data_IF_905673296692
#
_entry.id   IF_905673296692
#
_cell.length_a   1.000
_cell.length_b   1.000
_cell.length_c   1.000
_cell.angle_alpha   90.00
_cell.angle_beta   90.00
_cell.angle_gamma   90.00
#
_symmetry.space_group_name_H-M   'P 1'
#
loop_
_entity.id
_entity.type
_entity.pdbx_description
1 polymer ?
#
# COMPACT_ATOMS: atom_id res chain seq x y z
N UNK A 1 -4.38 -15.92 -1.56
CA UNK A 1 -3.56 -16.47 -1.61
C UNK A 1 -3.29 -17.13 -0.86
N UNK A 2 -2.65 -18.67 -0.70
CA UNK A 2 -2.36 -19.31 0.46
C UNK A 2 -0.90 -19.29 0.53
N UNK A 3 -0.49 -19.71 1.69
CA UNK A 3 0.76 -19.72 1.93
C UNK A 3 1.87 -20.98 0.80
N UNK A 4 1.38 -22.10 0.24
CA UNK A 4 1.57 -22.58 -0.82
C UNK A 4 2.00 -22.25 -2.14
N UNK A 5 0.64 -21.14 -2.13
CA UNK A 5 0.97 -20.33 -3.79
C UNK A 5 1.93 -19.52 -3.62
N UNK A 6 2.36 -18.42 -2.14
CA UNK A 6 3.70 -18.13 -1.97
C UNK A 6 4.56 -18.91 -2.33
N UNK A 7 4.90 -19.99 -1.63
CA UNK A 7 5.90 -20.66 -2.07
C UNK A 7 6.16 -21.11 -3.22
N UNK A 8 5.11 -21.61 -4.07
CA UNK A 8 5.82 -22.16 -5.62
C UNK A 8 6.33 -20.52 -6.38
N UNK A 9 5.57 -19.39 -6.19
CA UNK A 9 5.30 -18.31 -7.11
C UNK A 9 6.73 -17.73 -7.61
N UNK A 10 7.89 -18.05 -6.81
CA UNK A 10 9.39 -17.61 -7.42
C UNK A 10 9.58 -18.90 -7.89
N UNK A 11 9.71 -19.89 -7.78
CA UNK A 11 10.11 -20.99 -8.71
C UNK A 11 9.67 -21.42 -10.14
N UNK A 12 8.28 -20.65 -10.34
CA UNK A 12 7.98 -20.59 -11.57
C UNK A 12 8.39 -19.03 -12.10
N UNK A 13 8.96 -18.28 -11.86
CA UNK A 13 9.41 -16.52 -12.14
C UNK A 13 8.77 -16.03 -11.55
N UNK A 14 7.98 -15.87 -10.97
CA UNK A 14 7.38 -14.68 -10.39
C UNK A 14 8.16 -13.89 -9.29
N UNK A 15 8.57 -12.51 -10.16
CA UNK A 15 8.91 -11.48 -9.50
C UNK A 15 8.46 -10.53 -8.13
N UNK A 16 7.07 -11.03 -8.11
CA UNK A 16 6.50 -10.40 -7.14
C UNK A 16 5.11 -10.70 -6.73
N UNK A 17 4.61 -10.61 -5.51
CA UNK A 17 3.35 -11.00 -4.88
C UNK A 17 2.65 -9.65 -4.81
N UNK A 18 1.45 -9.56 -5.34
CA UNK A 18 0.18 -8.37 -5.31
C UNK A 18 -0.19 -8.25 -3.66
N UNK A 19 -0.35 -9.73 -3.21
CA UNK A 19 -1.26 -10.33 -1.89
C UNK A 19 -0.75 -10.95 -1.12
N UNK A 20 -0.04 -10.74 0.25
CA UNK A 20 0.05 -11.66 0.80
C UNK A 20 -0.74 -12.55 1.39
N UNK A 21 0.13 -14.08 1.85
CA UNK A 21 -1.05 -15.22 1.94
C UNK A 21 -1.80 -14.51 3.14
N UNK A 22 -2.40 -15.16 3.55
CA UNK A 22 -3.55 -15.14 4.85
C UNK A 22 -3.85 -16.51 5.57
N UNK A 23 -4.08 -17.75 5.13
CA UNK A 23 -4.43 -18.64 5.67
C UNK A 23 -3.39 -19.08 6.75
N UNK A 24 -1.95 -18.53 7.00
CA UNK A 24 -0.98 -18.69 8.30
C UNK A 24 0.01 -17.88 8.36
N UNK A 25 0.34 -18.07 9.29
CA UNK A 25 1.85 -16.89 9.87
C UNK A 25 3.06 -17.24 8.38
N UNK A 26 3.95 -16.19 8.66
CA UNK A 26 5.39 -16.33 7.81
C UNK A 26 6.10 -17.72 8.76
N UNK A 27 7.01 -18.22 8.23
CA UNK A 27 8.03 -18.87 8.99
C UNK A 27 8.99 -18.56 8.60
N UNK A 28 10.48 -19.15 8.89
CA UNK A 28 11.65 -18.66 8.59
C UNK A 28 12.08 -19.52 7.03
N UNK A 29 11.46 -20.98 6.35
CA UNK A 29 11.41 -21.06 5.02
C UNK A 29 10.80 -20.37 3.64
N UNK A 30 9.73 -19.43 4.03
CA UNK A 30 8.88 -18.73 3.71
C UNK A 30 9.78 -17.14 3.65
N UNK A 31 10.62 -16.96 4.53
CA UNK A 31 11.28 -15.99 4.37
C UNK A 31 12.48 -16.34 3.76
N UNK A 32 13.03 -16.91 3.73
CA UNK A 32 13.93 -17.37 2.79
C UNK A 32 13.36 -17.71 1.20
N UNK A 33 12.23 -18.12 1.07
CA UNK A 33 12.05 -18.34 -0.01
C UNK A 33 11.65 -17.69 -1.17
N UNK A 34 10.89 -15.93 0.42
CA UNK A 34 10.98 -14.57 -0.61
C UNK A 34 12.32 -13.56 -0.84
N UNK A 35 13.12 -14.02 -0.17
CA UNK A 35 14.25 -13.20 -0.34
C UNK A 35 14.15 -12.73 -2.33
N UNK A 36 14.20 -11.80 -2.09
CA UNK A 36 14.12 -11.01 -3.68
C UNK A 36 12.86 -10.52 -4.38
N UNK A 37 12.04 -11.39 -3.66
CA UNK A 37 10.61 -11.32 -4.29
C UNK A 37 9.82 -10.14 -3.86
N UNK A 38 9.39 -9.24 -4.76
CA UNK A 38 8.31 -7.82 -4.16
C UNK A 38 7.36 -8.06 -3.48
N UNK A 39 7.00 -7.63 -2.45
CA UNK A 39 5.48 -7.81 -1.79
C UNK A 39 4.33 -6.28 -1.83
N UNK A 40 3.58 -6.48 -2.05
CA UNK A 40 2.54 -5.65 -1.81
C UNK A 40 1.25 -6.26 -0.73
N UNK A 41 1.23 -5.66 0.20
CA UNK A 41 0.95 -6.41 1.30
C UNK A 41 -0.73 -6.36 1.23
N UNK A 42 -1.09 -5.49 0.65
CA UNK A 42 -2.71 -5.01 0.95
C UNK A 42 -3.38 -4.55 2.05
N UNK A 43 -2.44 -4.87 2.90
CA UNK A 43 -3.02 -3.99 4.16
C UNK A 43 -4.36 -3.49 4.39
N UNK A 44 -4.86 -2.68 4.30
CA UNK A 44 -6.44 -2.09 4.05
C UNK A 44 -7.27 -3.33 3.98
N UNK A 45 -7.11 -3.55 2.60
CA UNK A 45 -8.02 -4.78 2.65
C UNK A 45 -7.99 -6.14 3.19
N UNK A 46 -7.18 -6.39 3.61
CA UNK A 46 -6.63 -7.60 4.41
C UNK A 46 -7.72 -7.28 5.60
N UNK A 47 -7.36 -6.16 6.45
CA UNK A 47 -8.09 -5.78 7.47
C UNK A 47 -9.54 -5.53 7.57
N UNK A 48 -10.31 -5.17 6.39
CA UNK A 48 -11.83 -5.52 6.00
C UNK A 48 -12.14 -6.58 5.63
N UNK A 49 -11.17 -8.05 5.18
CA UNK A 49 -11.55 -9.02 5.05
C UNK A 49 -11.53 -9.77 6.14
N UNK A 50 -10.78 -9.85 7.17
CA UNK A 50 -10.71 -9.93 8.56
C UNK A 50 -11.67 -9.29 10.00
N UNK A 51 -12.56 -8.38 9.17
CA UNK A 51 -13.78 -7.30 9.64
C UNK A 51 -13.22 -6.19 10.73
N UNK A 52 -12.05 -6.07 10.56
CA UNK A 52 -10.94 -4.69 11.26
C UNK A 52 -11.85 -3.76 10.04
N UNK A 53 -12.69 -2.77 10.59
CA UNK A 53 -13.73 -1.66 9.88
C UNK A 53 -12.55 -0.46 10.03
N UNK A 54 -12.00 0.31 8.56
CA UNK A 54 -11.10 1.17 8.79
C UNK A 54 -11.88 2.26 8.78
N UNK A 55 -12.77 2.75 9.57
CA UNK A 55 -14.00 3.92 9.76
C UNK A 55 -12.75 4.83 9.87
N UNK A 56 -11.85 5.55 10.43
CA UNK A 56 -11.15 6.50 10.80
C UNK A 56 -10.83 6.87 9.37
N UNK A 57 -10.22 6.13 8.40
CA UNK A 57 -9.56 6.96 7.32
C UNK A 57 -10.85 6.86 6.19
N UNK A 58 -11.78 5.86 6.55
CA UNK A 58 -12.95 6.35 5.57
C UNK A 58 -13.92 7.73 5.93
N UNK A 59 -13.72 7.89 7.35
CA UNK A 59 -14.15 9.65 7.73
C UNK A 59 -13.88 10.62 7.65
N UNK A 60 -12.25 10.60 7.07
CA UNK A 60 -11.27 11.86 7.25
C UNK A 60 -11.99 12.44 6.09
N UNK A 61 -13.00 14.10 6.69
CA UNK A 61 -13.69 15.08 5.61
C UNK A 61 -12.63 15.23 4.17
N UNK A 62 -11.26 15.12 4.45
CA UNK A 62 -10.56 15.16 3.20
C UNK A 62 -10.52 14.01 1.95
N UNK A 63 -10.94 13.00 2.60
CA UNK A 63 -11.24 11.63 1.91
C UNK A 63 -12.61 12.02 1.34
N UNK A 64 -13.63 11.83 2.18
CA UNK A 64 -15.26 11.75 2.03
C UNK A 64 -15.70 12.61 1.12
N UNK A 65 -14.81 14.19 1.32
CA UNK A 65 -15.79 15.13 0.15
C UNK A 65 -15.08 15.21 -1.02
N UNK A 66 -14.06 14.11 -1.78
CA UNK A 66 -13.77 13.92 -2.84
C UNK A 66 -14.11 12.94 -3.61
N UNK A 67 -14.97 11.93 -2.89
CA UNK A 67 -15.79 10.27 -3.00
C UNK A 67 -17.19 10.48 -3.40
N UNK A 68 -17.60 10.15 -4.50
CA UNK A 68 -19.01 10.17 -4.59
C UNK A 68 -19.88 9.15 -3.51
N UNK A 69 -21.32 9.25 -3.81
CA UNK A 69 -21.76 8.38 -1.99
C UNK A 69 -21.60 7.06 -2.68
N UNK A 70 -21.82 6.74 -3.80
CA UNK A 70 -21.82 5.52 -4.17
C UNK A 70 -20.69 4.42 -3.82
N UNK A 71 -19.34 5.48 -3.50
CA UNK A 71 -17.89 4.60 -2.77
C UNK A 71 -17.82 4.64 -1.62
N UNK A 72 -18.46 5.52 -0.36
CA UNK A 72 -18.59 5.90 0.34
C UNK A 72 -19.17 4.13 1.29
N UNK A 73 -20.14 3.62 0.90
CA UNK A 73 -20.93 2.67 1.27
C UNK A 73 -19.59 1.51 1.38
N UNK A 74 -19.36 0.90 0.34
CA UNK A 74 -18.34 -0.13 0.15
C UNK A 74 -16.98 0.03 1.31
N UNK A 75 -16.48 1.49 1.41
CA UNK A 75 -15.39 1.67 1.88
C UNK A 75 -15.52 2.17 3.75
N UNK A 76 -16.74 2.15 3.76
CA UNK A 76 -17.38 2.00 5.23
C UNK A 76 -17.74 1.02 5.89
N UNK A 77 -18.10 0.24 4.84
CA UNK A 77 -18.16 -1.38 5.33
C UNK A 77 -16.92 -2.55 5.08
N UNK A 78 -17.57 -3.56 6.02
CA UNK A 78 -16.49 -4.83 5.66
C UNK A 78 -16.49 -6.32 4.83
N UNK A 79 -15.53 -6.40 4.45
CA UNK A 79 -16.03 -8.27 3.46
C UNK A 79 -16.21 -8.97 4.30
N UNK A 80 -16.11 -8.87 5.71
CA UNK A 80 -15.67 -9.92 6.68
C UNK A 80 -15.91 -11.55 6.66
N UNK A 81 -15.01 -11.67 5.29
CA UNK A 81 -15.35 -13.20 4.53
C UNK A 81 -14.42 -14.07 5.63
N UNK A 82 -13.55 -13.53 5.91
CA UNK A 82 -12.34 -14.63 7.04
C UNK A 82 -12.08 -14.04 8.31
N UNK A 83 -13.51 -13.82 8.89
CA UNK A 83 -13.52 -12.73 10.02
C UNK A 83 -13.14 -13.87 11.55
N UNK A 84 -13.08 -15.03 11.23
CA UNK A 84 -11.97 -16.30 12.51
C UNK A 84 -10.73 -15.78 12.32
N UNK A 85 -10.52 -15.60 11.62
CA UNK A 85 -8.68 -15.12 11.51
C UNK A 85 -8.02 -14.00 12.15
N UNK A 86 -6.80 -13.98 12.05
CA UNK A 86 -6.33 -13.05 13.16
C UNK A 86 -5.03 -11.94 12.28
N UNK A 87 -5.88 -10.78 12.41
CA UNK A 87 -5.18 -9.83 11.57
C UNK A 87 -3.71 -9.56 11.95
N UNK A 88 -3.71 -9.72 13.30
CA UNK A 88 -1.77 -9.15 13.95
C UNK A 88 -1.09 -10.60 13.24
N UNK A 89 -1.80 -11.86 13.31
CA UNK A 89 -0.60 -12.85 12.20
C UNK A 89 -0.21 -11.96 11.46
N UNK A 90 -1.11 -11.85 10.15
CA UNK A 90 -0.41 -10.88 9.00
C UNK A 90 -0.22 -9.28 9.34
N UNK A 91 -0.04 -8.78 10.29
CA UNK A 91 0.66 -7.56 10.44
C UNK A 91 2.36 -8.41 10.77
N UNK A 92 2.11 -9.33 11.75
CA UNK A 92 3.59 -9.90 12.04
C UNK A 92 3.78 -10.35 10.54
N UNK A 93 3.65 -11.57 9.80
CA UNK A 93 4.11 -11.78 8.58
C UNK A 93 4.76 -10.58 7.82
N UNK A 94 3.84 -9.51 7.55
CA UNK A 94 4.56 -8.46 6.55
C UNK A 94 5.59 -7.66 7.66
N UNK A 95 5.92 -7.69 8.54
CA UNK A 95 6.62 -7.22 9.80
C UNK A 95 8.36 -8.11 8.93
N UNK A 96 7.52 -9.21 9.39
CA UNK A 96 9.00 -10.56 9.46
C UNK A 96 9.41 -10.43 7.65
N UNK A 97 8.66 -9.78 6.63
CA UNK A 97 8.85 -10.21 5.27
C UNK A 97 9.55 -8.11 5.04
N UNK A 98 9.57 -7.88 5.43
CA UNK A 98 10.05 -6.46 5.38
C UNK A 98 11.57 -6.21 4.81
N UNK A 99 12.06 -5.72 4.19
CA UNK A 99 13.66 -5.81 4.02
C UNK A 99 14.55 -5.34 4.80
N UNK A 100 15.97 -6.18 5.58
CA UNK A 100 16.71 -5.24 5.95
C UNK A 100 16.53 -4.03 5.82
N UNK A 101 16.36 -3.22 7.20
CA UNK A 101 16.51 -1.84 7.40
C UNK A 101 15.42 -1.09 7.01
N UNK A 102 14.15 -1.62 7.09
CA UNK A 102 13.12 -1.20 7.99
C UNK A 102 12.00 -1.65 9.27
N UNK A 103 13.49 -1.52 9.85
CA UNK A 103 13.26 -2.28 11.15
C UNK A 103 11.94 -0.97 12.09
N UNK A 104 11.02 -0.97 12.22
CA UNK A 104 10.08 -0.31 13.30
C UNK A 104 8.53 -1.61 13.47
N UNK A 105 8.14 -1.94 14.51
CA UNK A 105 7.42 -2.60 15.09
C UNK A 105 6.09 -2.30 15.13
N UNK A 106 6.05 -0.18 14.70
CA UNK A 106 4.94 0.71 14.62
C UNK A 106 4.58 0.90 13.34
N UNK A 107 5.18 0.22 12.11
CA UNK A 107 4.66 0.53 10.71
C UNK A 107 5.59 1.57 10.08
N UNK A 108 6.11 1.94 8.91
CA UNK A 108 6.41 2.53 8.01
C UNK A 108 6.92 4.22 8.74
N UNK A 109 7.94 4.70 8.62
CA UNK A 109 8.26 6.38 9.11
C UNK A 109 7.43 7.24 7.72
N UNK A 110 7.22 8.19 7.82
CA UNK A 110 6.76 8.46 6.86
C UNK A 110 7.21 8.70 5.72
N UNK A 111 8.39 8.97 5.43
CA UNK A 111 9.50 8.55 4.10
C UNK A 111 9.60 7.42 3.54
N UNK A 112 9.05 6.27 4.31
CA UNK A 112 9.24 5.30 3.89
C UNK A 112 7.92 4.99 2.91
N UNK A 113 7.06 5.09 4.12
CA UNK A 113 5.51 5.06 3.70
C UNK A 113 5.25 6.14 1.93
N UNK A 114 6.19 7.03 1.94
CA UNK A 114 6.02 7.82 0.66
C UNK A 114 7.11 7.30 -0.53
N UNK A 115 7.95 6.38 0.04
CA UNK A 115 9.08 5.67 -0.44
C UNK A 115 8.16 4.54 -1.47
N UNK A 116 7.60 3.77 -0.60
CA UNK A 116 6.49 2.77 -0.71
C UNK A 116 5.58 2.95 -1.94
N UNK A 117 4.57 3.98 -1.63
CA UNK A 117 4.09 4.95 -3.02
C UNK A 117 4.59 4.92 -3.92
N UNK A 118 5.98 5.61 -4.57
CA UNK A 118 6.06 5.69 -5.35
C UNK A 118 7.53 5.40 -5.91
N UNK A 119 8.30 5.33 -5.67
CA UNK A 119 9.88 5.22 -6.31
C UNK A 119 9.95 3.14 -6.52
N UNK A 120 9.64 2.97 -5.00
CA UNK A 120 9.81 1.29 -4.90
C UNK A 120 8.75 0.49 -5.84
N UNK A 121 7.53 0.89 -5.92
CA UNK A 121 6.88 -0.03 -7.73
C UNK A 121 7.83 0.48 -8.59
N UNK A 122 7.90 1.86 -9.15
CA UNK A 122 8.58 1.55 -10.08
C UNK A 122 10.21 1.41 -10.37
N UNK A 123 10.48 0.92 -9.17
CA UNK A 123 11.56 -0.12 -9.14
C UNK A 123 11.31 -1.27 -9.49
N UNK A 124 10.39 -1.97 -8.88
CA UNK A 124 10.04 -2.99 -8.91
C UNK A 124 9.63 -3.72 -10.17
N UNK A 125 8.85 -2.53 -11.25
CA UNK A 125 8.11 -2.97 -12.02
C UNK A 125 9.16 -2.51 -13.03
N UNK A 126 10.32 -2.27 -13.16
CA UNK A 126 11.49 -1.90 -13.89
C UNK A 126 11.06 -0.42 -14.33
N UNK A 127 10.36 0.07 -14.34
CA UNK A 127 9.68 1.60 -14.44
C UNK A 127 10.92 3.07 -14.73
N UNK A 128 11.56 2.96 -15.57
CA UNK A 128 12.68 4.16 -15.34
C UNK A 128 11.85 5.75 -15.26
N UNK A 129 10.80 5.17 -16.61
CA UNK A 129 10.19 6.98 -16.88
C UNK A 129 9.10 7.11 -15.54
N UNK A 130 9.37 7.03 -14.65
CA UNK A 130 8.45 7.29 -13.64
C UNK A 130 9.07 7.34 -11.82
N UNK A 131 8.50 7.72 -10.90
CA UNK A 131 8.91 7.19 -9.48
C UNK A 131 9.67 7.98 -8.68
N UNK A 132 10.15 9.06 -9.43
CA UNK A 132 11.24 10.29 -8.70
C UNK A 132 11.04 11.59 -9.46
N UNK A 133 11.63 12.67 -9.00
CA UNK A 133 11.23 14.13 -9.28
C UNK A 133 12.48 14.37 -9.68
N UNK A 134 13.03 14.43 -11.09
CA UNK A 134 14.28 14.47 -12.17
C UNK A 134 13.62 14.79 -13.49
N UNK A 135 14.45 15.70 -13.41
CA UNK A 135 14.07 16.26 -15.04
C UNK A 135 13.79 15.26 -16.07
N UNK A 136 13.23 15.33 -17.40
CA UNK A 136 12.98 13.98 -18.29
C UNK A 136 12.25 13.05 -18.02
N UNK A 137 11.89 12.61 -16.77
CA UNK A 137 10.88 11.66 -16.40
C UNK A 137 9.51 12.30 -16.30
N UNK A 138 8.42 10.85 -16.28
CA UNK A 138 7.14 11.54 -16.90
C UNK A 138 6.78 12.33 -15.24
N UNK A 139 6.00 13.81 -16.02
CA UNK A 139 5.81 14.72 -14.81
C UNK A 139 4.47 14.15 -13.87
N UNK A 140 4.47 13.42 -13.53
CA UNK A 140 4.00 13.34 -12.38
C UNK A 140 3.49 13.76 -11.11
N UNK A 141 3.06 14.73 -10.18
CA UNK A 141 3.10 15.52 -8.94
C UNK A 141 1.90 16.09 -8.08
N UNK A 142 2.41 15.79 -7.08
CA UNK A 142 1.33 15.94 -6.36
C UNK A 142 1.42 17.27 -5.50
N UNK A 143 1.02 18.46 -4.59
CA UNK A 143 0.62 19.16 -3.84
C UNK A 143 0.06 19.08 -3.15
N UNK A 144 0.73 19.02 -1.80
CA UNK A 144 -0.16 18.57 -0.54
C UNK A 144 -0.03 20.44 0.52
N UNK A 145 -1.03 20.21 0.98
CA UNK A 145 -0.47 21.13 2.37
C UNK A 145 -0.55 20.50 3.76
N UNK A 146 0.94 20.94 4.01
CA UNK A 146 1.43 20.34 5.19
C UNK A 146 2.83 19.71 4.92
N UNK A 147 3.25 18.67 5.95
CA UNK A 147 4.35 18.25 5.35
C UNK A 147 4.54 16.80 5.69
N UNK A 148 3.96 15.57 4.74
CA UNK A 148 4.26 14.54 5.02
C UNK A 148 5.21 13.65 5.29
N UNK A 149 6.28 14.32 5.16
CA UNK A 149 7.43 13.84 6.09
C UNK A 149 7.08 13.25 7.72
N UNK A 150 6.92 14.32 8.48
CA UNK A 150 6.42 14.90 9.91
C UNK A 150 5.04 14.24 10.39
N UNK A 151 4.00 14.73 9.33
CA UNK A 151 2.64 13.56 9.29
C UNK A 151 2.29 13.27 7.93
N UNK A 152 2.41 11.77 7.48
CA UNK A 152 2.26 11.03 6.41
C UNK A 152 0.95 11.33 6.10
N UNK A 153 -0.76 11.69 6.98
CA UNK A 153 -1.93 12.29 6.73
C UNK A 153 -1.79 13.16 5.97
N UNK A 154 -0.55 14.55 6.00
CA UNK A 154 -0.67 15.49 5.07
C UNK A 154 -1.37 14.96 3.59
N UNK A 155 -0.53 13.78 2.96
CA UNK A 155 -0.97 13.53 1.57
C UNK A 155 -2.27 13.54 1.64
N UNK A 156 -3.36 13.39 2.37
CA UNK A 156 -4.88 13.16 2.36
C UNK A 156 -5.10 15.33 1.68
N UNK A 157 -4.12 15.82 1.98
CA UNK A 157 -4.37 17.46 1.60
C UNK A 157 -3.95 18.09 0.68
N UNK A 158 -4.71 17.37 -0.27
CA UNK A 158 -3.74 17.90 -1.77
C UNK A 158 -4.61 18.56 -1.81
N UNK A 159 -3.48 19.90 -2.74
CA UNK A 159 -4.14 21.49 -3.76
C UNK A 159 -4.20 21.44 -4.86
N UNK A 160 -2.78 20.27 -5.44
CA UNK A 160 -3.25 20.41 -7.13
C UNK A 160 -2.23 18.91 -7.16
N UNK A 161 -2.97 18.52 -8.54
CA UNK A 161 -1.78 16.84 -9.12
C UNK A 161 -1.90 17.69 -10.71
N UNK A 162 -0.84 17.63 -11.08
CA UNK A 162 -0.41 17.78 -12.19
C UNK A 162 0.27 15.74 -12.82
N UNK A 163 -0.18 15.72 -13.93
CA UNK A 163 -0.27 14.25 -14.75
C UNK A 163 0.38 14.56 -16.33
N UNK A 164 0.83 14.10 -16.96
CA UNK A 164 2.42 14.56 -17.74
C UNK A 164 2.06 15.78 -18.14
N UNK A 165 2.55 16.59 -17.57
CA UNK A 165 2.84 18.05 -17.68
C UNK A 165 1.45 18.93 -17.75
N UNK A 166 0.36 18.41 -17.65
CA UNK A 166 -0.99 18.71 -17.39
C UNK A 166 -1.20 18.92 -15.99
N UNK A 167 -1.68 20.19 -15.55
CA UNK A 167 -2.23 20.42 -14.02
C UNK A 167 -4.00 19.54 -14.71
N UNK A 168 -4.23 18.91 -13.36
CA UNK A 168 -5.45 18.17 -13.55
C UNK A 168 -6.40 18.79 -13.05
N UNK A 169 -7.66 19.28 -13.85
CA UNK A 169 -8.67 20.28 -12.84
C UNK A 169 -9.13 19.59 -11.63
N UNK A 170 -9.29 20.09 -10.68
CA UNK A 170 -9.64 19.73 -9.09
C UNK A 170 -10.98 19.54 -8.86
N UNK A 171 -11.75 19.98 -10.00
CA UNK A 171 -13.22 19.57 -9.99
C UNK A 171 -13.91 18.39 -9.74
N UNK A 172 -14.61 18.28 -8.56
CA UNK A 172 -15.59 16.50 -8.35
C UNK A 172 -16.22 16.30 -9.42
N UNK A 173 -16.00 15.02 -10.04
CA UNK A 173 -16.77 14.51 -11.26
C UNK A 173 -18.22 14.10 -10.50
#
# INVERSE_FOLDING_TARGET
MTYEAAEIAPEIGVDGLTHLFIDRGADSSILDTLRGVFIIPRLYLKATIFGNKPTASALDPRVREKLPPAWLAPLEGGTDTFAESDFDTVLKTEADLRPAGIDNPGGFKPIEALRAAMSVPARCFWLTDRGRIVEGLRGGLLLVQGDPMSDIRDTLSIRTIWRRDSELDSTPL
#
